data_IF_527645187563
#
_entry.id   IF_527645187563
#
_cell.length_a   1.000
_cell.length_b   1.000
_cell.length_c   1.000
_cell.angle_alpha   90.00
_cell.angle_beta   90.00
_cell.angle_gamma   90.00
#
_symmetry.space_group_name_H-M   'P 1'
#
loop_
_entity.id
_entity.type
_entity.pdbx_description
1 polymer ?
#
# COMPACT_ATOMS: atom_id res chain seq x y z
N UNK A 1 11.31 15.82 22.20
CA UNK A 1 10.10 16.01 21.15
C UNK A 1 9.23 14.52 21.16
N UNK A 2 7.75 14.88 21.60
CA UNK A 2 6.66 13.86 21.91
C UNK A 2 6.12 13.54 21.15
N UNK A 3 5.59 12.35 20.58
CA UNK A 3 4.70 12.37 19.18
C UNK A 3 3.21 11.91 19.81
N UNK A 4 2.16 12.79 19.96
CA UNK A 4 0.93 12.64 20.81
C UNK A 4 0.11 11.96 19.03
N UNK A 5 -0.47 10.60 19.84
CA UNK A 5 -1.83 10.39 18.77
C UNK A 5 -3.04 10.15 19.67
N UNK A 6 -4.32 10.88 18.81
CA UNK A 6 -5.57 10.70 19.49
C UNK A 6 -5.67 9.13 19.74
N UNK A 7 -6.43 9.07 20.52
CA UNK A 7 -6.88 7.48 21.31
C UNK A 7 -7.91 6.81 20.61
N UNK A 8 -8.92 7.72 19.77
CA UNK A 8 -9.54 7.72 18.30
C UNK A 8 -8.79 6.93 17.39
N UNK A 9 -7.53 7.57 17.02
CA UNK A 9 -7.31 7.05 15.98
C UNK A 9 -7.63 5.49 15.25
N UNK A 10 -7.92 5.77 14.23
CA UNK A 10 -8.02 4.23 13.61
C UNK A 10 -6.42 3.68 13.21
N UNK A 11 -5.25 4.31 13.21
CA UNK A 11 -4.45 3.73 13.34
C UNK A 11 -3.79 2.52 14.22
N UNK A 12 -4.66 3.38 15.63
CA UNK A 12 -4.02 2.52 17.03
C UNK A 12 -4.69 0.82 16.64
N UNK A 13 -6.02 0.68 16.22
CA UNK A 13 -6.64 -0.62 15.84
C UNK A 13 -5.94 -1.46 15.09
N UNK A 14 -5.10 -0.75 14.15
CA UNK A 14 -4.44 -1.67 12.98
C UNK A 14 -3.08 -2.07 13.50
N UNK A 15 -2.37 -1.06 13.79
CA UNK A 15 -1.00 -1.62 13.90
C UNK A 15 -0.48 -1.40 15.02
N UNK A 16 0.79 -2.49 15.18
CA UNK A 16 1.00 -2.11 17.23
C UNK A 16 2.05 -1.26 16.77
N UNK A 17 1.85 0.26 17.21
CA UNK A 17 2.46 1.26 17.37
C UNK A 17 2.48 2.01 18.97
N UNK A 18 4.29 1.91 19.05
CA UNK A 18 4.74 2.33 20.40
C UNK A 18 4.69 3.67 20.53
N UNK A 19 3.59 4.43 20.27
CA UNK A 19 3.58 6.05 20.94
C UNK A 19 2.52 6.51 21.84
N UNK A 20 2.65 7.39 22.23
CA UNK A 20 1.84 8.30 23.56
C UNK A 20 0.49 8.54 22.80
N UNK A 21 -0.63 7.78 23.39
CA UNK A 21 -1.88 8.03 23.16
C UNK A 21 -2.29 9.02 24.13
N UNK A 22 -3.33 9.73 23.43
CA UNK A 22 -4.19 10.86 24.72
C UNK A 22 -5.64 10.55 24.42
N UNK A 23 -6.32 10.87 25.64
CA UNK A 23 -7.61 10.70 25.36
C UNK A 23 -8.39 12.00 25.11
N UNK A 24 -7.27 12.61 24.62
CA UNK A 24 -8.06 14.19 23.94
C UNK A 24 -8.29 14.27 22.48
N UNK A 25 -10.09 13.64 22.57
CA UNK A 25 -10.49 14.21 21.42
C UNK A 25 -10.49 15.57 20.49
N UNK A 26 -9.79 15.34 19.46
CA UNK A 26 -9.37 17.14 18.82
C UNK A 26 -8.16 17.55 19.32
N UNK A 27 -7.44 16.77 19.77
CA UNK A 27 -5.76 17.09 19.91
C UNK A 27 -5.28 17.93 19.20
N UNK A 28 -5.53 18.30 17.74
CA UNK A 28 -4.50 18.93 17.19
C UNK A 28 -5.75 19.97 16.69
N UNK A 29 -6.89 20.48 16.75
CA UNK A 29 -8.06 21.37 16.46
C UNK A 29 -7.04 22.85 17.10
N UNK A 30 -6.89 23.42 16.10
CA UNK A 30 -6.41 24.88 15.90
C UNK A 30 -4.71 24.67 15.94
N UNK A 31 -3.98 23.54 15.69
CA UNK A 31 -2.82 23.65 15.59
C UNK A 31 -2.02 23.95 14.44
N UNK A 32 -1.34 24.79 14.28
CA UNK A 32 -0.73 25.03 13.13
C UNK A 32 -0.35 23.50 12.13
N UNK A 33 -0.76 23.39 10.55
CA UNK A 33 -0.41 22.32 10.18
C UNK A 33 0.95 22.49 9.53
N UNK A 34 1.98 21.65 9.36
CA UNK A 34 3.05 21.30 8.76
C UNK A 34 2.62 20.51 7.14
N UNK A 35 2.14 20.53 6.28
CA UNK A 35 1.88 19.78 5.18
C UNK A 35 2.60 20.01 4.51
N UNK A 36 3.12 18.29 3.63
CA UNK A 36 4.38 18.02 2.23
C UNK A 36 3.04 19.34 0.77
N UNK A 37 4.04 19.89 0.91
CA UNK A 37 3.92 21.37 -0.29
C UNK A 37 3.94 20.13 -1.64
N UNK A 38 4.82 18.88 -2.43
CA UNK A 38 4.96 18.37 -3.28
C UNK A 38 4.84 17.34 -3.32
N UNK A 39 4.01 16.58 -2.46
CA UNK A 39 3.12 15.45 -2.65
C UNK A 39 2.89 15.07 -4.16
N UNK A 40 3.33 13.84 -4.96
CA UNK A 40 3.91 12.64 -4.01
C UNK A 40 5.28 12.95 -4.12
N UNK A 41 5.64 13.90 -4.39
CA UNK A 41 7.25 13.94 -4.53
C UNK A 41 8.11 14.52 -3.42
N UNK A 42 9.35 14.25 -3.45
CA UNK A 42 9.99 14.43 -1.34
C UNK A 42 10.21 16.18 -1.43
N UNK A 43 9.52 16.38 -0.75
CA UNK A 43 9.16 17.98 0.26
C UNK A 43 10.26 17.87 1.38
N UNK A 44 12.12 18.56 1.06
CA UNK A 44 12.65 18.19 2.10
C UNK A 44 12.70 19.57 3.36
N UNK A 45 11.50 20.07 2.99
CA UNK A 45 11.01 21.34 4.55
C UNK A 45 10.39 20.86 5.37
N UNK A 46 9.30 19.68 5.19
CA UNK A 46 9.36 18.92 5.66
C UNK A 46 10.23 18.40 7.09
N UNK A 47 11.17 17.87 6.88
CA UNK A 47 12.06 17.41 8.12
C UNK A 47 12.63 18.35 8.80
N UNK A 48 12.34 19.44 7.94
CA UNK A 48 13.24 21.39 8.98
C UNK A 48 12.16 22.12 9.30
N UNK A 49 11.29 21.63 10.55
CA UNK A 49 10.96 22.45 10.83
C UNK A 49 11.49 22.19 12.68
N UNK A 50 11.51 23.77 13.24
CA UNK A 50 11.84 23.77 14.25
C UNK A 50 10.65 24.62 14.84
N UNK A 51 9.64 24.27 15.89
CA UNK A 51 8.86 24.77 16.51
C UNK A 51 9.04 24.86 18.26
N UNK A 52 8.92 26.36 18.77
CA UNK A 52 9.01 26.02 19.96
C UNK A 52 6.99 26.41 20.01
N UNK A 53 6.39 25.88 19.77
CA UNK A 53 4.90 25.21 20.06
C UNK A 53 4.29 23.67 19.18
N UNK A 54 3.37 23.22 19.83
CA UNK A 54 2.87 22.12 18.92
C UNK A 54 2.43 22.29 17.88
N UNK A 55 2.66 21.36 16.74
CA UNK A 55 2.56 20.91 15.42
C UNK A 55 1.68 20.13 15.15
N UNK A 56 0.83 20.46 13.69
CA UNK A 56 0.10 19.19 13.14
C UNK A 56 1.00 18.55 12.31
N UNK A 57 1.25 17.45 12.13
CA UNK A 57 1.83 16.68 10.64
C UNK A 57 0.55 16.54 10.02
N UNK A 58 0.85 16.86 8.63
CA UNK A 58 -0.25 16.74 7.53
C UNK A 58 -0.04 15.15 7.07
N UNK A 59 -1.08 14.80 6.47
CA UNK A 59 -0.94 13.36 5.48
C UNK A 59 -0.43 13.62 3.85
N UNK A 60 -0.21 12.74 2.99
CA UNK A 60 0.36 12.99 2.11
C UNK A 60 1.62 12.44 1.85
N UNK A 61 2.22 12.32 2.80
CA UNK A 61 3.66 11.62 2.76
C UNK A 61 4.14 10.56 2.13
N UNK A 62 3.86 10.77 0.69
CA UNK A 62 4.34 9.60 -0.55
C UNK A 62 5.42 9.16 -1.25
N UNK A 63 6.64 9.87 -0.29
CA UNK A 63 8.03 10.00 -0.75
C UNK A 63 8.49 8.52 0.33
N UNK A 64 9.20 7.46 -0.41
CA UNK A 64 10.03 6.60 0.46
C UNK A 64 11.15 7.60 1.08
N UNK A 65 11.78 8.30 0.96
CA UNK A 65 12.71 9.36 1.23
C UNK A 65 12.30 9.98 2.48
N UNK A 66 11.17 9.83 3.16
CA UNK A 66 10.88 10.10 4.45
C UNK A 66 11.23 8.92 5.49
N UNK A 67 11.17 7.71 5.12
CA UNK A 67 10.91 6.78 5.60
C UNK A 67 12.41 5.87 5.97
N UNK A 68 13.24 6.17 4.44
CA UNK A 68 14.50 5.37 4.26
C UNK A 68 15.19 5.21 6.18
N UNK A 69 15.19 6.19 6.45
CA UNK A 69 16.42 6.00 7.36
C UNK A 69 16.10 5.57 8.63
N UNK A 70 15.02 5.44 8.56
CA UNK A 70 14.27 4.55 9.86
C UNK A 70 12.91 3.18 9.14
N UNK A 71 13.35 2.54 8.14
CA UNK A 71 12.84 2.14 8.10
C UNK A 71 12.60 0.41 8.77
N UNK A 72 13.74 -0.17 9.39
CA UNK A 72 14.24 -0.70 10.21
C UNK A 72 12.78 -0.56 11.66
N UNK A 73 12.98 0.81 12.21
CA UNK A 73 11.96 1.07 13.15
C UNK A 73 10.49 1.41 12.13
N UNK A 74 10.20 1.98 11.26
CA UNK A 74 8.72 2.15 10.91
C UNK A 74 7.93 1.17 10.66
N UNK A 75 8.90 -0.33 9.85
CA UNK A 75 8.26 -1.62 9.69
C UNK A 75 7.98 -2.37 11.12
N UNK A 76 9.03 -2.13 12.20
CA UNK A 76 8.59 -2.76 13.57
C UNK A 76 7.00 -2.18 14.43
N UNK A 77 7.40 -1.28 13.93
CA UNK A 77 6.15 -0.29 14.39
C UNK A 77 4.53 -0.38 13.41
N UNK A 78 4.64 -0.98 11.94
CA UNK A 78 3.32 -1.08 11.13
C UNK A 78 3.38 -2.13 11.31
N UNK A 79 3.45 -3.35 12.41
CA UNK A 79 3.30 -4.56 12.81
C UNK A 79 1.67 -4.31 12.72
N UNK A 80 0.81 -5.53 12.24
CA UNK A 80 -0.47 -5.22 12.20
C UNK A 80 -0.92 -5.80 13.58
N UNK A 81 -1.64 -5.22 14.41
CA UNK A 81 -2.33 -6.10 15.56
C UNK A 81 -2.64 -7.82 15.36
N UNK A 82 -1.86 -8.54 16.59
CA UNK A 82 -2.46 -9.80 16.40
C UNK A 82 -3.97 -10.12 15.90
N UNK A 83 -5.01 -9.63 15.97
CA UNK A 83 -6.49 -10.03 15.52
C UNK A 83 -6.68 -9.63 14.44
N UNK A 84 -5.91 -8.89 13.35
CA UNK A 84 -5.64 -8.52 12.22
C UNK A 84 -4.79 -9.50 11.58
N UNK A 85 -3.59 -9.68 11.83
CA UNK A 85 -2.71 -10.69 11.34
C UNK A 85 -3.43 -12.16 11.53
N UNK A 86 -3.78 -12.92 12.53
CA UNK A 86 -4.68 -14.15 12.81
C UNK A 86 -5.43 -14.05 11.77
N UNK A 87 -6.24 -12.74 11.08
CA UNK A 87 -7.88 -13.09 10.02
C UNK A 87 -7.12 -13.08 9.18
N UNK A 88 -5.79 -12.24 8.48
CA UNK A 88 -5.12 -12.47 7.18
C UNK A 88 -4.37 -13.74 7.27
N UNK A 89 -3.53 -14.04 8.15
CA UNK A 89 -3.19 -15.89 7.74
C UNK A 89 -4.88 -16.64 7.55
N UNK A 90 -5.43 -16.78 8.37
CA UNK A 90 -6.77 -17.56 8.34
C UNK A 90 -7.01 -17.91 7.01
N UNK A 91 -7.37 -16.49 6.49
CA UNK A 91 -7.84 -16.29 5.01
C UNK A 91 -7.06 -16.87 3.98
N UNK A 92 -5.38 -16.15 4.33
CA UNK A 92 -4.40 -17.25 3.03
C UNK A 92 -4.50 -19.10 3.27
N UNK A 93 -4.75 -19.37 4.87
CA UNK A 93 -4.94 -20.72 4.64
C UNK A 93 -5.89 -21.58 4.30
N UNK A 94 -7.28 -20.95 4.17
CA UNK A 94 -8.58 -21.03 3.68
C UNK A 94 -8.26 -21.54 2.09
N UNK A 95 -7.68 -20.10 1.66
CA UNK A 95 -7.48 -20.17 0.23
C UNK A 95 -6.15 -21.52 -0.59
N UNK A 96 -5.21 -21.54 0.55
CA UNK A 96 -4.36 -22.81 -0.32
C UNK A 96 -5.00 -24.36 0.38
N UNK A 97 -6.06 -24.45 1.48
CA UNK A 97 -6.51 -25.50 1.56
C UNK A 97 -7.72 -25.60 0.00
N UNK A 98 -8.19 -24.72 -0.02
CA UNK A 98 -9.07 -24.80 -1.41
C UNK A 98 -8.32 -25.31 -2.69
N UNK A 99 -7.39 -24.11 -2.99
CA UNK A 99 -6.29 -25.23 -4.12
C UNK A 99 -5.48 -26.50 -3.52
N UNK A 100 -5.85 -27.26 -2.33
CA UNK A 100 -4.74 -28.49 -2.28
C UNK A 100 -3.52 -28.02 -1.83
N UNK A 101 -3.17 -26.81 -1.53
CA UNK A 101 -1.42 -26.51 -1.87
C UNK A 101 -1.38 -27.29 -0.31
N UNK A 102 -0.32 -28.03 0.18
CA UNK A 102 -0.40 -28.62 2.03
C UNK A 102 1.11 -27.73 2.46
N UNK A 103 1.75 -27.10 1.46
CA UNK A 103 3.12 -26.26 1.87
C UNK A 103 3.45 -24.91 1.55
N UNK A 104 3.47 -24.29 2.72
CA UNK A 104 3.59 -22.77 1.99
C UNK A 104 4.83 -22.68 1.24
N UNK A 105 5.93 -23.46 1.51
CA UNK A 105 7.37 -23.46 0.62
C UNK A 105 7.22 -23.99 -1.06
N UNK A 106 6.09 -24.87 -1.17
CA UNK A 106 5.71 -25.24 -2.72
C UNK A 106 5.21 -24.38 -3.40
N UNK A 107 4.53 -22.39 -3.25
CA UNK A 107 3.80 -21.50 -3.62
C UNK A 107 4.71 -19.93 -3.46
N UNK A 108 4.54 -19.45 -4.50
CA UNK A 108 4.93 -18.04 -3.95
C UNK A 108 3.64 -17.44 -4.24
N UNK A 109 2.90 -16.34 -2.71
CA UNK A 109 1.92 -15.77 -2.79
C UNK A 109 2.20 -14.15 -3.51
N UNK A 110 1.47 -13.99 -4.66
CA UNK A 110 1.68 -12.22 -4.83
C UNK A 110 0.35 -11.75 -4.48
N UNK A 111 0.29 -10.72 -3.67
CA UNK A 111 -0.82 -9.82 -3.58
C UNK A 111 -0.83 -8.35 -4.57
N UNK A 112 -2.51 -9.14 -4.75
CA UNK A 112 -2.63 -8.06 -6.14
C UNK A 112 -3.75 -6.39 -5.83
N UNK A 113 -2.76 -5.19 -5.96
CA UNK A 113 -4.03 -4.24 -5.26
C UNK A 113 -4.34 -3.50 -6.71
N UNK A 114 -5.46 -3.57 -6.67
CA UNK A 114 -6.03 -3.03 -7.92
C UNK A 114 -7.28 -1.37 -7.23
N UNK A 115 -6.93 -0.35 -7.84
CA UNK A 115 -7.87 0.85 -7.20
C UNK A 115 -8.64 1.38 -8.29
N UNK A 116 -9.75 0.96 -8.37
CA UNK A 116 -10.51 1.41 -9.00
C UNK A 116 -11.47 2.89 -8.72
N UNK A 117 -12.25 2.25 -7.71
CA UNK A 117 -13.55 3.52 -7.16
C UNK A 117 -13.22 4.64 -7.91
N UNK A 118 -12.90 5.68 -6.62
CA UNK A 118 -12.33 7.18 -6.73
C UNK A 118 -11.83 7.26 -8.42
N UNK A 119 -10.91 6.43 -8.69
CA UNK A 119 -10.39 6.84 -9.68
C UNK A 119 -10.65 6.56 -11.04
N UNK A 120 -11.67 5.53 -11.49
CA UNK A 120 -12.30 5.66 -12.64
C UNK A 120 -13.10 7.25 -12.97
N UNK A 121 -13.01 7.59 -14.24
CA UNK A 121 -13.21 8.58 -14.62
C UNK A 121 -12.96 10.44 -13.87
N UNK A 122 -11.82 10.18 -13.03
CA UNK A 122 -11.44 11.57 -12.18
C UNK A 122 -10.45 12.34 -13.52
N UNK A 123 -11.04 13.61 -12.74
CA UNK A 123 -10.07 14.76 -13.95
C UNK A 123 -8.36 14.85 -13.33
N UNK A 124 -8.32 13.98 -12.13
CA UNK A 124 -6.97 14.43 -11.38
C UNK A 124 -5.67 13.72 -12.31
N UNK A 125 -6.08 13.26 -13.31
CA UNK A 125 -4.91 12.89 -14.17
C UNK A 125 -4.09 11.48 -13.99
N UNK A 126 -4.83 10.63 -12.90
CA UNK A 126 -4.12 9.59 -12.98
C UNK A 126 -4.90 8.58 -14.44
N UNK A 127 -3.58 7.77 -14.43
CA UNK A 127 -4.14 6.36 -15.32
C UNK A 127 -3.86 5.20 -14.21
N UNK A 128 -5.42 4.80 -14.41
CA UNK A 128 -5.86 3.22 -13.87
C UNK A 128 -5.15 2.17 -14.77
N UNK A 129 -5.14 1.32 -14.04
CA UNK A 129 -4.91 -0.04 -14.21
C UNK A 129 -5.28 -0.48 -15.45
N UNK A 130 -4.77 -0.71 -15.86
CA UNK A 130 -6.00 -1.54 -17.68
C UNK A 130 -5.04 -2.71 -17.85
N UNK A 131 -5.87 -3.94 -18.28
CA UNK A 131 -5.26 -5.30 -19.03
C UNK A 131 -3.91 -5.49 -19.26
N UNK A 132 -3.23 -4.65 -20.37
CA UNK A 132 -1.96 -4.77 -20.58
C UNK A 132 -1.41 -4.81 -19.75
N UNK A 133 -1.27 -3.89 -18.38
CA UNK A 133 -0.56 -3.70 -17.59
C UNK A 133 -0.43 -5.04 -16.51
N UNK A 134 -1.60 -5.52 -16.39
CA UNK A 134 -2.07 -6.35 -15.41
C UNK A 134 -1.05 -7.81 -15.62
N UNK A 135 -1.15 -8.17 -17.01
CA UNK A 135 -0.85 -9.23 -18.01
C UNK A 135 0.62 -8.70 -17.74
N UNK A 136 1.28 -8.07 -18.11
CA UNK A 136 2.96 -7.64 -17.92
C UNK A 136 3.09 -8.11 -16.21
N UNK A 137 2.35 -7.62 -15.58
CA UNK A 137 2.87 -7.41 -13.86
C UNK A 137 2.81 -9.20 -13.59
N UNK A 138 1.55 -9.82 -13.79
CA UNK A 138 1.68 -11.21 -13.88
C UNK A 138 2.48 -11.98 -14.42
N UNK A 139 3.13 -11.93 -16.09
CA UNK A 139 4.44 -11.98 -16.39
C UNK A 139 5.59 -12.42 -15.69
N UNK A 140 5.70 -11.11 -15.09
CA UNK A 140 6.48 -10.76 -14.52
C UNK A 140 7.24 -11.87 -13.48
N UNK A 141 6.20 -12.17 -12.77
CA UNK A 141 5.91 -13.10 -11.47
C UNK A 141 6.43 -14.92 -12.03
N UNK A 142 5.15 -15.06 -13.18
CA UNK A 142 5.09 -16.30 -13.22
C UNK A 142 7.06 -16.69 -14.61
N UNK A 143 7.14 -15.84 -14.91
CA UNK A 143 8.26 -16.14 -15.44
C UNK A 143 9.68 -16.26 -14.49
N UNK A 144 9.01 -15.52 -13.42
CA UNK A 144 10.50 -15.53 -12.69
C UNK A 144 10.48 -16.98 -11.71
N UNK A 145 8.90 -17.54 -11.27
CA UNK A 145 8.69 -17.80 -10.02
C UNK A 145 8.29 -19.21 -10.60
N UNK A 146 8.53 -20.59 -10.26
CA UNK A 146 8.10 -22.09 -10.89
C UNK A 146 6.70 -22.37 -10.32
N UNK A 147 6.16 -21.40 -8.94
CA UNK A 147 4.77 -22.11 -8.63
C UNK A 147 4.03 -20.79 -8.24
N UNK A 148 3.22 -19.80 -8.46
CA UNK A 148 2.42 -18.36 -8.57
C UNK A 148 1.27 -18.46 -7.83
N UNK A 149 0.62 -17.98 -7.04
CA UNK A 149 -0.84 -17.82 -6.50
C UNK A 149 -0.85 -16.26 -6.33
N UNK A 150 -1.63 -15.85 -6.97
CA UNK A 150 -2.19 -14.24 -7.26
C UNK A 150 -3.66 -13.95 -6.13
N UNK A 151 -2.99 -13.39 -5.32
CA UNK A 151 -4.29 -13.08 -4.06
C UNK A 151 -4.71 -11.38 -4.31
N UNK A 152 -5.68 -11.10 -4.94
CA UNK A 152 -6.37 -9.86 -5.76
C UNK A 152 -7.44 -9.54 -4.72
N UNK A 153 -7.01 -8.01 -4.19
CA UNK A 153 -8.11 -7.18 -3.29
C UNK A 153 -8.14 -6.10 -4.44
N UNK A 154 -9.80 -5.25 -4.36
CA UNK A 154 -9.86 -4.19 -5.00
C UNK A 154 -10.99 -3.63 -4.85
N UNK A 155 -11.29 -2.41 -4.99
CA UNK A 155 -12.80 -1.63 -4.81
C UNK A 155 -13.33 -1.81 -5.91
N UNK A 156 -13.09 -2.40 -7.18
CA UNK A 156 -13.51 -2.29 -8.12
C UNK A 156 -13.13 -4.10 -8.55
N UNK A 157 -14.20 -5.09 -7.65
CA UNK A 157 -13.98 -6.22 -7.98
C UNK A 157 -14.43 -6.79 -9.25
N UNK A 158 -15.65 -6.63 -9.97
CA UNK A 158 -16.28 -6.77 -11.31
C UNK A 158 -15.56 -6.84 -12.59
N UNK A 159 -15.02 -5.50 -12.18
CA UNK A 159 -13.91 -5.29 -13.17
C UNK A 159 -12.61 -5.60 -13.11
N UNK A 160 -12.25 -6.33 -11.69
CA UNK A 160 -10.60 -6.73 -11.81
C UNK A 160 -10.51 -8.66 -12.71
N UNK A 161 -11.63 -9.39 -12.10
CA UNK A 161 -11.93 -10.50 -12.57
C UNK A 161 -12.33 -10.25 -14.23
N UNK A 162 -12.74 -9.62 -14.56
CA UNK A 162 -12.75 -9.72 -16.42
C UNK A 162 -11.71 -9.48 -16.74
N UNK A 163 -10.85 -8.75 -15.93
CA UNK A 163 -9.88 -7.69 -16.83
C UNK A 163 -8.39 -8.11 -16.26
N UNK A 164 -8.22 -9.70 -15.28
CA UNK A 164 -6.82 -10.09 -14.83
C UNK A 164 -6.89 -11.67 -15.61
N UNK A 165 -5.59 -12.30 -16.10
CA UNK A 165 -5.43 -12.75 -16.52
C UNK A 165 -6.07 -14.11 -16.05
N UNK A 166 -6.64 -15.11 -17.05
CA UNK A 166 -7.38 -16.12 -16.80
C UNK A 166 -6.74 -17.29 -16.98
N UNK A 167 -5.31 -17.42 -17.36
CA UNK A 167 -4.33 -18.34 -17.55
C UNK A 167 -3.47 -18.99 -16.30
N UNK A 168 -3.58 -18.09 -14.58
CA UNK A 168 -3.05 -18.23 -13.90
C UNK A 168 -3.41 -18.45 -12.87
N UNK A 169 -3.57 -18.76 -11.58
CA UNK A 169 -4.51 -19.48 -10.46
C UNK A 169 -4.38 -17.78 -9.94
N UNK A 170 -5.47 -17.67 -9.58
CA UNK A 170 -5.64 -16.00 -8.98
C UNK A 170 -6.93 -16.72 -7.52
N UNK A 171 -6.91 -16.34 -6.82
CA UNK A 171 -7.98 -15.70 -5.78
C UNK A 171 -8.72 -14.39 -5.53
N UNK A 172 -9.38 -14.12 -5.21
CA UNK A 172 -9.71 -12.54 -4.92
C UNK A 172 -10.36 -12.64 -3.83
N UNK A 173 -10.22 -11.92 -2.79
CA UNK A 173 -10.44 -11.69 -1.64
C UNK A 173 -10.72 -10.36 -1.47
N UNK A 174 -12.22 -10.17 -0.31
CA UNK A 174 -12.50 -9.14 0.18
C UNK A 174 -12.91 -9.32 1.58
N UNK A 175 -12.44 -9.51 2.91
CA UNK A 175 -12.74 -9.28 4.16
C UNK A 175 -13.34 -8.25 4.65
N UNK A 176 -13.60 -7.63 3.98
CA UNK A 176 -15.12 -6.59 4.14
C UNK A 176 -14.60 -4.99 5.41
N UNK A 177 -13.23 -4.67 5.86
CA UNK A 177 -12.47 -4.27 6.09
C UNK A 177 -10.97 -3.94 5.70
N UNK A 178 -10.68 -2.57 4.92
CA UNK A 178 -9.49 -2.48 4.42
C UNK A 178 -8.24 -2.83 5.32
N UNK A 179 -8.32 -2.83 6.19
CA UNK A 179 -7.00 -3.09 7.32
C UNK A 179 -6.75 -5.27 7.34
N UNK A 180 -7.93 -5.65 6.80
CA UNK A 180 -7.85 -6.70 6.67
C UNK A 180 -7.77 -7.41 5.00
N UNK A 181 -7.94 -6.49 4.27
CA UNK A 181 -7.82 -6.61 3.26
C UNK A 181 -6.00 -6.48 2.93
N UNK A 182 -6.14 -5.41 3.83
CA UNK A 182 -4.16 -5.20 3.29
C UNK A 182 -3.42 -5.86 4.08
N UNK A 183 -3.84 -6.45 5.39
CA UNK A 183 -2.92 -7.46 5.87
C UNK A 183 -2.86 -8.79 4.91
N UNK A 184 -4.12 -9.00 4.65
CA UNK A 184 -3.97 -10.33 3.95
C UNK A 184 -2.72 -10.36 2.44
N UNK A 185 -2.88 -9.32 1.87
CA UNK A 185 -1.71 -9.41 0.71
C UNK A 185 -0.17 -8.89 1.15
N UNK A 186 -0.57 -7.70 2.25
CA UNK A 186 1.37 -7.53 3.02
C UNK A 186 1.48 -9.03 3.37
N UNK A 187 1.13 -9.83 3.76
CA UNK A 187 1.40 -11.44 4.66
C UNK A 187 1.50 -12.21 3.09
N UNK A 188 1.65 -11.56 1.28
CA UNK A 188 1.90 -12.25 0.39
C UNK A 188 3.52 -12.17 0.21
N UNK A 189 4.15 -13.00 -0.50
CA UNK A 189 5.59 -12.94 -0.92
C UNK A 189 6.28 -11.54 -1.51
N UNK A 190 5.36 -11.13 -2.24
CA UNK A 190 5.47 -9.93 -3.29
C UNK A 190 4.49 -9.29 -3.67
N UNK A 191 4.29 -8.26 -4.14
CA UNK A 191 3.30 -7.59 -4.70
C UNK A 191 3.50 -6.65 -5.91
N UNK A 192 1.90 -6.65 -6.44
CA UNK A 192 1.47 -5.79 -7.90
C UNK A 192 0.48 -4.71 -7.06
N UNK A 193 0.73 -3.47 -7.13
CA UNK A 193 0.35 -2.29 -6.83
C UNK A 193 -0.14 -1.81 -7.92
N UNK A 194 -1.45 -1.04 -8.24
CA UNK A 194 -2.03 -0.08 -9.04
C UNK A 194 -1.47 1.44 -7.85
N UNK A 195 -2.46 2.50 -8.90
CA UNK A 195 -2.28 3.72 -8.21
C UNK A 195 -3.29 3.72 -6.73
N UNK A 196 -2.34 4.55 -6.15
CA UNK A 196 -3.26 5.29 -4.92
C UNK A 196 -2.37 5.19 -3.68
N UNK A 197 -2.44 5.56 -2.55
CA UNK A 197 -1.57 5.58 -1.50
C UNK A 197 -1.60 3.87 -0.16
N UNK A 198 -2.91 3.48 -1.09
CA UNK A 198 -3.19 2.57 0.00
C UNK A 198 -2.52 1.46 -0.99
N UNK A 199 -2.19 0.97 -1.91
CA UNK A 199 -1.26 0.23 -2.58
C UNK A 199 0.17 0.41 -2.69
N UNK A 200 0.60 1.89 -2.52
CA UNK A 200 1.85 2.58 -1.78
C UNK A 200 2.51 1.46 -0.73
N UNK A 201 1.15 1.68 0.48
CA UNK A 201 1.56 1.00 1.93
C UNK A 201 1.89 -0.12 1.76
N UNK A 202 1.02 -0.75 1.26
CA UNK A 202 1.47 -2.61 1.12
C UNK A 202 2.44 -2.49 0.19
N UNK A 203 2.79 -2.01 -1.10
CA UNK A 203 4.58 -2.49 -1.48
C UNK A 203 5.31 -1.95 -0.33
N UNK A 204 4.88 -1.41 0.44
CA UNK A 204 6.13 -0.90 1.38
C UNK A 204 6.21 -1.59 2.32
N UNK A 205 5.16 -2.37 2.85
CA UNK A 205 4.84 -2.83 4.06
C UNK A 205 5.45 -4.36 3.58
N UNK A 206 5.18 -4.77 2.41
CA UNK A 206 5.87 -6.14 1.37
C UNK A 206 7.15 -6.52 2.04
N UNK A 207 7.83 -7.85 2.26
CA UNK A 207 9.20 -7.90 2.46
C UNK A 207 10.04 -8.58 0.93
N UNK A 208 8.98 -8.06 -0.08
CA UNK A 208 10.03 -8.89 -0.80
C UNK A 208 9.77 -7.89 -2.49
N UNK A 209 9.54 -8.40 -3.60
CA UNK A 209 9.30 -7.40 -5.09
C UNK A 209 8.20 -6.82 -4.97
N UNK A 210 7.76 -5.70 -5.62
CA UNK A 210 7.32 -4.87 -5.59
C UNK A 210 7.08 -4.50 -7.36
N UNK A 211 6.09 -5.03 -7.76
CA UNK A 211 5.53 -4.15 -9.38
C UNK A 211 4.62 -3.45 -9.01
N UNK A 212 4.74 -2.00 -9.81
CA UNK A 212 3.83 -0.93 -9.82
C UNK A 212 3.71 -0.67 -11.24
N UNK A 213 2.64 -0.08 -11.57
CA UNK A 213 2.15 0.99 -12.77
C UNK A 213 3.19 2.08 -13.20
N UNK A 214 4.01 2.34 -13.91
CA UNK A 214 5.04 2.72 -14.38
C UNK A 214 4.07 4.36 -14.71
N UNK A 215 3.59 3.70 -15.90
CA UNK A 215 2.68 4.94 -16.29
C UNK A 215 1.02 5.65 -15.55
N UNK A 216 1.70 5.73 -14.10
CA UNK A 216 0.68 6.01 -13.48
C UNK A 216 -0.05 7.22 -13.48
N UNK A 217 0.76 8.20 -14.68
CA UNK A 217 0.05 9.97 -14.80
C UNK A 217 -0.14 9.89 -16.04
N UNK A 218 -1.37 10.25 -16.93
CA UNK A 218 -1.82 10.96 -17.97
C UNK A 218 -0.86 12.05 -18.23
N UNK A 219 -0.30 11.62 -19.68
CA UNK A 219 0.12 12.54 -20.44
C UNK A 219 -0.52 14.32 -20.69
N UNK A 220 0.36 15.39 -20.04
CA UNK A 220 -0.06 16.41 -20.11
C UNK A 220 -1.05 17.17 -18.42
N UNK A 221 -1.24 15.58 -18.01
CA UNK A 221 -2.11 15.87 -16.71
C UNK A 221 -1.36 16.95 -15.79
N UNK A 222 -2.45 17.52 -14.67
CA UNK A 222 -1.47 17.89 -13.38
C UNK A 222 -0.78 16.97 -12.46
N UNK A 223 -1.19 15.72 -12.27
CA UNK A 223 -0.37 14.51 -11.72
C UNK A 223 1.08 14.51 -12.43
N UNK A 224 1.32 14.83 -13.68
CA UNK A 224 2.53 14.21 -14.59
C UNK A 224 3.47 15.10 -14.22
N UNK A 225 2.58 16.20 -13.47
CA UNK A 225 3.73 17.53 -13.54
C UNK A 225 3.75 17.62 -12.21
N UNK A 226 3.67 17.02 -11.26
CA UNK A 226 4.07 16.58 -9.88
C UNK A 226 4.58 15.00 -9.39
N UNK A 227 4.52 14.64 -10.24
CA UNK A 227 4.89 12.74 -10.32
C UNK A 227 6.46 13.06 -10.49
N UNK A 228 7.35 12.88 -9.05
CA UNK A 228 8.63 12.35 -9.83
C UNK A 228 8.40 10.79 -8.68
N UNK A 229 9.16 10.14 -9.72
CA UNK A 229 9.35 8.57 -9.80
C UNK A 229 10.19 8.13 -8.90
N UNK A 230 11.69 8.67 -9.16
CA UNK A 230 12.21 8.53 -8.01
C UNK A 230 12.25 8.83 -6.68
N UNK A 231 11.59 9.85 -6.23
CA UNK A 231 11.18 10.13 -4.82
C UNK A 231 9.45 9.44 -4.27
N UNK A 232 8.70 8.91 -5.34
CA UNK A 232 7.69 8.31 -5.14
C UNK A 232 7.70 6.98 -5.24
N UNK A 233 8.97 6.34 -5.96
CA UNK A 233 8.33 4.45 -6.11
C UNK A 233 9.63 4.30 -5.46
N UNK A 234 10.02 3.27 -4.72
CA UNK A 234 11.58 2.69 -4.06
C UNK A 234 12.35 2.58 -5.31
N UNK A 235 13.25 2.91 -5.14
CA UNK A 235 14.51 2.82 -6.19
C UNK A 235 14.29 1.02 -6.53
N UNK A 236 14.39 0.35 -5.16
CA UNK A 236 14.09 -1.36 -5.62
C UNK A 236 13.13 -1.80 -6.20
N UNK A 237 12.33 -1.22 -6.82
CA UNK A 237 10.63 -1.54 -7.11
C UNK A 237 10.93 -1.74 -8.66
N UNK A 238 10.00 -2.29 -9.16
CA UNK A 238 10.15 -2.40 -10.67
C UNK A 238 8.33 -2.19 -11.52
N UNK A 239 8.85 -0.70 -12.28
CA UNK A 239 7.79 -0.06 -12.89
C UNK A 239 7.88 -0.72 -14.25
N UNK A 240 6.57 -1.29 -14.17
CA UNK A 240 5.81 -1.74 -15.68
C UNK A 240 4.95 -1.16 -16.12
#
# INVERSE_FOLDING_TARGET
MDILIPSDAQIRQVFEINVTFTNTSQLCKGLPKVLDKASPTYDRTILNFSSSSNIQLGYGLQSWKYFYKYDKQLRKQLTFQKHIKDAAKQEIYKILRKRNITSRKDITLVGVHIRRGDKVGNNDGFNIANPDYLNRAVNYYVTKYKSVLFIVISDGMEWSKHNMPTDVPIEYVSLGKPELDMATVVHCDHTIMTIGTFGWWIGYLTNGEVVYLKDAARKGSRFERILNHEDHFYSHWRGL
#
